data_IF_295750633901
#
_entry.id   IF_295750633901
#
_cell.length_a   1.000
_cell.length_b   1.000
_cell.length_c   1.000
_cell.angle_alpha   90.00
_cell.angle_beta   90.00
_cell.angle_gamma   90.00
#
_symmetry.space_group_name_H-M   'P 1'
#
loop_
_entity.id
_entity.type
_entity.pdbx_description
1 polymer ?
#
# COMPACT_ATOMS: atom_id res chain seq x y z
N UNK A 1 -20.83 10.37 3.99
CA UNK A 1 -20.16 10.47 2.71
C UNK A 1 -19.32 9.77 3.05
N UNK A 2 -19.02 8.91 1.20
CA UNK A 2 -17.37 8.27 1.55
C UNK A 2 -16.46 8.82 0.96
N UNK A 3 -15.16 9.03 0.96
CA UNK A 3 -14.83 10.30 0.33
C UNK A 3 -13.57 9.68 -0.76
N UNK A 4 -13.22 8.30 -0.39
CA UNK A 4 -12.40 7.86 -1.49
C UNK A 4 -12.23 6.16 -1.36
N UNK A 5 -13.09 5.41 -2.46
CA UNK A 5 -12.51 3.89 -2.61
C UNK A 5 -11.86 3.63 -2.98
N UNK A 6 -10.95 2.41 -2.60
CA UNK A 6 -9.45 1.55 -3.63
C UNK A 6 -10.85 0.31 -4.10
N UNK A 7 -10.59 -0.17 -5.08
CA UNK A 7 -11.01 -1.48 -5.89
C UNK A 7 -9.65 -2.51 -5.71
N UNK A 8 -9.71 -2.43 -4.21
CA UNK A 8 -8.71 -3.87 -3.84
C UNK A 8 -8.98 -4.60 -2.63
N UNK A 9 -9.15 -5.81 -2.67
CA UNK A 9 -9.49 -6.71 -1.82
C UNK A 9 -7.51 -6.62 -1.10
N UNK A 10 -7.33 -6.16 -0.41
CA UNK A 10 -6.65 -5.80 0.65
C UNK A 10 -6.54 -5.35 2.39
N UNK A 11 -5.16 -5.56 2.66
CA UNK A 11 -5.54 -4.96 4.11
C UNK A 11 -4.45 -3.99 3.91
N UNK A 12 -4.57 -2.47 4.35
CA UNK A 12 -4.27 -1.51 4.76
C UNK A 12 -3.36 -0.89 5.85
N UNK A 13 -2.72 0.40 5.29
CA UNK A 13 -2.07 1.02 6.60
C UNK A 13 -2.31 2.37 6.45
N UNK A 14 -2.15 3.33 7.32
CA UNK A 14 -1.88 4.77 6.94
C UNK A 14 -0.59 5.47 7.57
N UNK A 15 0.02 6.12 6.27
CA UNK A 15 1.15 6.71 6.84
C UNK A 15 1.20 7.41 8.30
N UNK A 16 2.53 7.86 8.98
CA UNK A 16 2.38 8.52 10.06
C UNK A 16 2.21 9.70 10.00
N UNK A 17 2.44 10.74 9.23
CA UNK A 17 2.35 11.92 8.77
C UNK A 17 0.81 12.25 9.01
N UNK A 18 0.37 13.58 9.42
CA UNK A 18 -0.63 14.06 9.72
C UNK A 18 -0.99 14.99 8.90
N UNK A 19 -0.75 15.66 7.92
CA UNK A 19 -1.01 16.69 6.99
C UNK A 19 -1.71 16.07 5.68
N UNK A 20 -1.12 14.79 5.17
CA UNK A 20 -1.27 14.61 3.75
C UNK A 20 -1.12 13.46 4.14
N UNK A 21 -2.11 12.00 4.48
CA UNK A 21 -1.90 10.72 4.94
C UNK A 21 -2.20 9.54 3.48
N UNK A 22 -0.64 9.06 3.47
CA UNK A 22 -0.59 8.10 2.45
C UNK A 22 -1.51 6.81 3.11
N UNK A 23 -1.52 6.58 1.91
CA UNK A 23 -2.42 4.67 2.40
C UNK A 23 -1.15 3.61 1.78
N UNK A 24 -1.11 2.58 2.62
CA UNK A 24 -0.76 1.28 1.69
C UNK A 24 -1.43 -0.01 1.73
N UNK A 25 -1.75 -0.20 0.60
CA UNK A 25 -2.37 -1.61 0.17
C UNK A 25 -1.59 -2.46 0.14
N UNK A 26 -1.76 -3.73 1.02
CA UNK A 26 -1.28 -4.93 0.23
C UNK A 26 -2.24 -6.18 -0.15
N UNK A 27 -1.82 -6.72 -1.02
CA UNK A 27 -2.71 -8.05 -1.67
C UNK A 27 -3.01 -9.36 -0.29
N UNK A 28 -4.95 -8.82 0.23
CA UNK A 28 -5.02 -9.79 1.26
C UNK A 28 -4.95 -11.09 1.19
N UNK A 29 -4.39 -12.00 1.90
CA UNK A 29 -4.36 -13.42 2.34
C UNK A 29 -5.51 -13.77 2.42
N UNK A 30 -5.56 -15.03 2.14
CA UNK A 30 -7.01 -16.02 2.06
C UNK A 30 -8.43 -15.53 1.39
N UNK A 31 -8.26 -14.35 0.78
CA UNK A 31 -8.93 -14.01 -0.09
C UNK A 31 -8.73 -14.11 -1.96
N UNK A 32 -9.60 -14.24 -2.81
CA UNK A 32 -9.58 -13.95 -4.20
C UNK A 32 -10.39 -12.94 -4.81
N UNK A 33 -9.93 -12.08 -5.75
CA UNK A 33 -10.13 -10.78 -6.63
C UNK A 33 -10.93 -11.50 -7.37
N UNK A 34 -11.85 -10.19 -8.43
CA UNK A 34 -12.72 -10.67 -9.06
C UNK A 34 -11.64 -11.49 -10.38
N UNK A 35 -10.80 -11.29 -10.75
CA UNK A 35 -9.53 -11.58 -11.33
C UNK A 35 -8.83 -13.59 -11.46
N UNK A 36 -9.27 -13.67 -10.33
CA UNK A 36 -8.46 -14.73 -9.94
C UNK A 36 -7.21 -14.74 -9.89
N UNK A 37 -6.33 -13.21 -9.57
CA UNK A 37 -4.80 -13.15 -9.81
C UNK A 37 -4.07 -13.91 -8.74
N UNK A 38 -3.07 -14.69 -8.75
CA UNK A 38 -2.00 -14.65 -7.69
C UNK A 38 -0.93 -14.16 -7.05
N UNK A 39 -0.99 -12.80 -8.23
CA UNK A 39 -0.54 -11.76 -7.63
C UNK A 39 -0.50 -11.09 -6.23
N UNK A 40 0.75 -11.34 -5.50
CA UNK A 40 0.63 -10.51 -4.09
C UNK A 40 1.49 -9.14 -4.77
N UNK A 41 0.62 -7.81 -4.00
CA UNK A 41 1.34 -6.42 -4.53
C UNK A 41 1.35 -5.52 -3.14
N UNK A 42 2.16 -4.79 -2.81
CA UNK A 42 2.00 -4.15 -1.81
C UNK A 42 2.59 -2.74 -2.60
N UNK A 43 0.95 -1.43 -2.77
CA UNK A 43 1.00 -0.36 -3.28
C UNK A 43 0.73 0.93 -2.39
N UNK A 44 1.72 1.81 -2.66
CA UNK A 44 1.25 3.11 -1.68
C UNK A 44 0.23 4.23 -2.74
N UNK A 45 -0.76 4.32 -2.35
CA UNK A 45 -1.82 5.13 -2.66
C UNK A 45 -1.40 6.90 -2.03
N UNK A 46 -1.54 7.93 -2.93
CA UNK A 46 -1.67 9.05 -2.23
C UNK A 46 -2.76 9.94 -2.76
N UNK A 47 -3.96 9.72 -2.06
CA UNK A 47 -5.68 9.86 -2.31
C UNK A 47 -5.26 11.65 -2.53
N UNK A 48 -5.79 12.75 -3.14
CA UNK A 48 -6.31 13.69 -2.87
C UNK A 48 -7.86 14.16 -2.14
N UNK A 49 -7.47 13.61 -0.76
CA UNK A 49 -8.72 14.17 -0.21
C UNK A 49 -9.44 15.45 -0.61
N UNK A 50 -8.63 16.77 -1.16
CA UNK A 50 -9.62 17.95 -1.56
C UNK A 50 -10.06 18.14 -2.48
N UNK A 51 -9.92 16.86 -3.93
CA UNK A 51 -10.58 16.49 -5.13
C UNK A 51 -11.97 15.57 -4.72
N UNK A 52 -13.12 16.22 -5.15
CA UNK A 52 -14.22 15.37 -4.88
C UNK A 52 -14.78 14.88 -6.55
N UNK A 53 -14.28 14.91 -7.09
CA UNK A 53 -13.89 14.51 -8.56
C UNK A 53 -13.40 13.35 -8.26
N UNK A 54 -12.45 12.59 -7.67
CA UNK A 54 -11.74 11.82 -7.69
C UNK A 54 -11.92 10.60 -6.00
N UNK A 55 -13.18 10.24 -6.58
CA UNK A 55 -13.92 9.18 -6.02
C UNK A 55 -13.03 7.55 -6.35
N UNK A 56 -12.85 6.91 -6.75
CA UNK A 56 -12.32 5.71 -7.39
C UNK A 56 -10.88 6.16 -7.26
N UNK A 57 -10.75 5.17 -6.87
CA UNK A 57 -8.78 4.75 -7.04
C UNK A 57 -8.74 2.88 -6.96
N UNK A 58 -7.71 3.07 -7.47
CA UNK A 58 -7.24 1.38 -8.21
C UNK A 58 -7.92 0.86 -9.80
N UNK A 59 -8.69 2.13 -10.66
CA UNK A 59 -9.09 2.35 -11.37
C UNK A 59 -7.90 2.20 -12.76
N UNK A 60 -7.68 1.52 -13.69
CA UNK A 60 -6.12 1.52 -14.71
C UNK A 60 -6.54 2.96 -15.33
N UNK A 61 -5.43 3.94 -15.23
CA UNK A 61 -6.11 4.66 -15.82
C UNK A 61 -6.21 6.57 -15.17
N UNK A 62 -6.73 6.08 -14.07
CA UNK A 62 -7.81 7.04 -13.07
C UNK A 62 -7.27 7.40 -11.95
N UNK A 63 -6.26 6.78 -11.44
CA UNK A 63 -5.79 6.37 -9.97
C UNK A 63 -4.12 6.68 -9.85
N UNK A 64 -3.97 8.01 -8.64
CA UNK A 64 -2.69 8.00 -8.28
C UNK A 64 -1.85 7.11 -7.37
N UNK A 65 -1.73 6.16 -7.99
CA UNK A 65 -1.00 4.91 -7.49
C UNK A 65 0.71 5.25 -7.87
N UNK A 66 1.01 5.83 -6.60
CA UNK A 66 2.87 6.02 -6.23
C UNK A 66 4.04 5.36 -6.48
N UNK A 67 3.79 4.25 -5.94
CA UNK A 67 4.76 3.22 -5.93
C UNK A 67 3.86 1.50 -6.21
N UNK A 68 4.58 0.79 -6.16
CA UNK A 68 4.16 -0.55 -5.90
C UNK A 68 5.66 -1.55 -5.76
N UNK A 69 5.65 -2.67 -5.40
CA UNK A 69 6.78 -3.42 -5.35
C UNK A 69 5.95 -4.86 -5.26
N UNK A 70 5.61 -6.10 -5.92
CA UNK A 70 5.49 -7.36 -6.01
C UNK A 70 6.18 -7.84 -4.82
N UNK A 71 5.43 -9.06 -4.33
CA UNK A 71 5.49 -10.02 -3.59
C UNK A 71 4.96 -11.78 -3.98
N UNK A 72 6.01 -12.20 -3.79
CA UNK A 72 5.41 -14.03 -3.66
C UNK A 72 4.41 -14.09 -2.22
N UNK A 73 4.33 -13.69 -1.37
CA UNK A 73 3.21 -14.26 -0.14
C UNK A 73 2.53 -12.97 0.12
N UNK A 74 0.99 -13.17 0.28
CA UNK A 74 0.32 -12.66 0.72
C UNK A 74 0.24 -11.71 1.95
N UNK A 75 -0.41 -10.97 2.33
CA UNK A 75 -0.52 -10.01 3.18
C UNK A 75 -1.63 -10.24 4.35
N UNK A 76 -1.22 -10.73 5.52
CA UNK A 76 -1.98 -10.95 6.79
C UNK A 76 -2.29 -9.56 7.78
N UNK A 77 -1.35 -9.11 7.57
CA UNK A 77 -1.69 -7.85 8.33
C UNK A 77 -0.11 -6.66 7.90
N UNK A 78 -0.96 -5.14 7.98
CA UNK A 78 0.19 -4.16 7.29
C UNK A 78 0.25 -3.50 8.63
N UNK A 79 0.97 -2.44 8.78
CA UNK A 79 1.27 -1.49 9.95
C UNK A 79 2.46 -0.53 9.44
N UNK A 80 2.59 0.92 9.09
CA UNK A 80 3.43 1.83 8.93
C UNK A 80 3.77 2.40 10.11
N UNK A 81 4.56 3.04 10.80
CA UNK A 81 5.32 3.80 11.80
C UNK A 81 6.76 3.92 11.67
N UNK A 82 7.62 4.11 12.90
CA UNK A 82 8.89 4.30 12.68
C UNK A 82 9.53 5.40 12.49
N UNK A 83 9.59 6.78 12.06
CA UNK A 83 9.43 7.93 11.66
C UNK A 83 10.58 8.07 12.45
N UNK A 84 11.98 8.47 11.94
CA UNK A 84 13.02 9.27 12.43
C UNK A 84 14.49 10.44 11.18
N UNK A 85 14.92 11.04 11.58
CA UNK A 85 15.81 11.52 10.88
C UNK A 85 16.36 11.01 9.74
N UNK A 86 16.53 9.86 9.52
CA UNK A 86 17.01 9.15 8.24
C UNK A 86 15.88 8.19 7.58
N UNK A 87 15.15 8.26 8.32
CA UNK A 87 13.42 7.55 7.51
C UNK A 87 12.20 8.52 7.57
N UNK A 88 12.52 9.71 7.09
CA UNK A 88 11.33 10.91 7.23
C UNK A 88 9.70 9.98 6.72
N UNK A 89 10.02 8.82 5.80
CA UNK A 89 8.39 8.24 5.50
C UNK A 89 8.43 6.96 6.32
N UNK A 90 9.54 7.07 7.61
CA UNK A 90 8.73 5.64 8.37
C UNK A 90 9.55 4.38 8.03
N UNK A 91 9.00 3.23 8.27
CA UNK A 91 8.62 1.72 7.40
C UNK A 91 7.35 1.50 7.49
N UNK A 92 6.99 0.89 6.61
CA UNK A 92 6.19 -0.20 6.34
C UNK A 92 6.74 -1.99 7.01
N UNK A 93 5.56 -2.28 7.62
CA UNK A 93 6.18 -4.02 7.84
C UNK A 93 4.76 -4.68 7.69
N UNK A 94 4.78 -6.10 7.46
CA UNK A 94 3.81 -6.82 7.27
C UNK A 94 3.84 -8.26 7.84
N UNK A 95 3.36 -8.69 8.29
CA UNK A 95 3.14 -10.50 8.57
C UNK A 95 2.22 -10.93 7.01
N UNK A 96 3.07 -11.76 6.65
CA UNK A 96 2.60 -12.86 5.66
C UNK A 96 2.46 -14.53 5.57
N UNK A 97 1.87 -14.25 4.99
CA UNK A 97 0.56 -15.89 5.07
C UNK A 97 1.87 -16.72 4.76
N UNK A 98 3.13 -16.91 4.15
CA UNK A 98 4.28 -17.49 4.38
C UNK A 98 4.84 -17.99 6.06
N UNK A 99 4.48 -16.70 6.26
CA UNK A 99 4.69 -16.92 8.24
C UNK A 99 6.39 -16.23 8.62
N UNK A 100 6.56 -15.28 7.61
CA UNK A 100 7.45 -14.41 7.26
C UNK A 100 7.04 -12.79 7.62
N UNK A 101 8.18 -12.08 8.54
CA UNK A 101 7.93 -10.88 8.38
C UNK A 101 8.80 -9.91 7.44
N UNK A 102 8.34 -9.33 6.40
CA UNK A 102 8.42 -8.20 5.67
C UNK A 102 8.71 -6.65 5.60
N UNK A 103 9.50 -6.26 5.62
CA UNK A 103 9.94 -4.51 5.90
C UNK A 103 9.77 -3.58 4.64
N UNK A 104 9.52 -2.63 4.17
CA UNK A 104 9.89 -1.85 3.27
C UNK A 104 10.09 -0.66 3.95
N UNK A 105 10.87 0.19 2.97
CA UNK A 105 11.17 1.07 2.71
C UNK A 105 10.30 2.41 1.99
N UNK A 106 9.47 3.12 2.41
CA UNK A 106 8.49 3.80 1.39
C UNK A 106 8.88 4.37 0.74
N UNK A 107 9.82 4.78 0.96
CA UNK A 107 10.86 6.40 0.19
C UNK A 107 11.48 5.43 -0.91
N UNK A 108 11.54 4.16 -0.96
CA UNK A 108 12.29 3.64 -2.17
C UNK A 108 11.38 2.83 -3.03
N UNK A 109 9.91 2.82 -2.41
CA UNK A 109 8.73 2.19 -2.90
C UNK A 109 8.22 3.36 -4.09
N UNK A 110 8.70 4.53 -3.50
CA UNK A 110 7.91 6.20 -4.45
C UNK A 110 8.51 6.57 -5.13
N UNK A 111 10.15 5.65 -4.91
CA UNK A 111 11.08 5.87 -5.67
C UNK A 111 11.56 5.37 -7.05
N UNK A 112 10.42 4.08 -7.23
CA UNK A 112 10.56 3.30 -8.20
C UNK A 112 11.28 2.13 -7.98
N UNK A 113 12.36 2.13 -6.82
CA UNK A 113 13.22 1.11 -6.47
C UNK A 113 12.18 -0.24 -5.86
N UNK A 114 11.71 -0.94 -6.84
CA UNK A 114 11.35 -2.06 -6.72
C UNK A 114 12.39 -3.12 -6.43
N UNK A 115 12.91 -3.31 -5.24
CA UNK A 115 13.68 -4.92 -5.08
C UNK A 115 13.79 -4.93 -3.52
N UNK A 116 13.23 -6.24 -3.29
CA UNK A 116 12.96 -6.62 -1.70
C UNK A 116 14.31 -7.65 -2.08
N UNK A 117 15.31 -7.00 -1.16
CA UNK A 117 16.65 -7.64 -0.31
C UNK A 117 16.37 -8.92 0.59
#
# INVERSE_FOLDING_TARGET
MKLKEIHRTSTFTWSPSSSLPLIATGTVAGALDESFSNESQLEIWVPNFLDKNEFDLGIEGQSPLKGAVKDTARFNRLTWGYVDSSRLWGVIAAGMENGELALWDPAKILAGAGCAA
#
